data_IF_647329196021
#
_entry.id   IF_647329196021
#
_cell.length_a   1.000
_cell.length_b   1.000
_cell.length_c   1.000
_cell.angle_alpha   90.00
_cell.angle_beta   90.00
_cell.angle_gamma   90.00
#
_symmetry.space_group_name_H-M   'P 1'
#
loop_
_entity.id
_entity.type
_entity.pdbx_description
1 polymer ?
#
# COMPACT_ATOMS: atom_id res chain seq x y z
N UNK A 1 -25.73 24.91 5.85
CA UNK A 1 -24.32 23.63 5.19
C UNK A 1 -23.57 24.01 5.02
N UNK A 2 -22.58 23.42 6.61
CA UNK A 2 -21.55 23.45 6.67
C UNK A 2 -20.52 22.65 5.24
N UNK A 3 -19.87 22.97 4.52
CA UNK A 3 -19.32 21.62 3.75
C UNK A 3 -18.07 21.68 4.07
N UNK A 4 -18.02 20.32 4.79
CA UNK A 4 -16.22 20.13 4.98
C UNK A 4 -15.99 19.52 3.25
N UNK A 5 -14.53 20.26 3.44
CA UNK A 5 -13.72 19.97 1.97
C UNK A 5 -12.91 18.77 3.02
N UNK A 6 -12.68 17.89 2.44
CA UNK A 6 -11.45 16.70 2.73
C UNK A 6 -11.08 16.84 1.93
N UNK A 7 -9.68 17.45 1.80
CA UNK A 7 -8.46 17.59 0.51
C UNK A 7 -7.77 16.06 0.46
N UNK A 8 -8.62 15.18 0.67
CA UNK A 8 -8.08 14.04 0.00
C UNK A 8 -7.54 13.81 -1.37
N UNK A 9 -6.28 13.02 -1.27
CA UNK A 9 -5.76 12.49 -2.86
C UNK A 9 -5.28 11.20 -2.99
N UNK A 10 -5.61 10.73 -4.35
CA UNK A 10 -5.45 9.21 -4.63
C UNK A 10 -4.43 9.57 -5.64
N UNK A 11 -3.30 9.26 -5.57
CA UNK A 11 -2.27 8.90 -6.51
C UNK A 11 -2.04 7.68 -7.21
N UNK A 12 -2.24 7.38 -8.28
CA UNK A 12 -2.30 6.10 -9.16
C UNK A 12 -1.76 5.91 -10.17
N UNK A 13 -0.69 4.29 -10.25
CA UNK A 13 -0.39 4.39 -11.27
C UNK A 13 -0.43 2.86 -11.70
N UNK A 14 -0.55 2.53 -13.14
CA UNK A 14 -0.35 0.83 -13.49
C UNK A 14 0.25 0.60 -14.39
N UNK A 15 0.27 -0.73 -14.65
CA UNK A 15 1.39 -1.50 -15.09
C UNK A 15 0.75 -2.94 -15.67
N UNK A 16 0.27 -2.93 -17.09
CA UNK A 16 0.29 -4.21 -17.67
C UNK A 16 0.99 -5.49 -18.42
N UNK A 17 2.29 -4.96 -17.67
CA UNK A 17 2.85 -6.19 -17.59
C UNK A 17 3.42 -7.50 -16.59
N UNK A 18 3.13 -8.75 -16.92
CA UNK A 18 3.29 -9.94 -17.02
C UNK A 18 4.74 -11.09 -16.24
N UNK A 19 5.85 -9.86 -16.14
CA UNK A 19 7.23 -9.73 -15.89
C UNK A 19 7.61 -9.56 -14.28
N UNK A 20 7.65 -10.98 -13.61
CA UNK A 20 8.32 -10.99 -12.07
C UNK A 20 8.45 -9.43 -11.67
N UNK A 21 9.92 -9.17 -12.67
CA UNK A 21 11.21 -8.10 -12.05
C UNK A 21 10.34 -6.49 -12.47
N UNK A 22 9.20 -6.66 -13.32
CA UNK A 22 8.93 -5.41 -13.67
C UNK A 22 7.80 -5.36 -12.61
N UNK A 23 6.99 -5.89 -12.32
CA UNK A 23 6.18 -6.12 -10.98
C UNK A 23 6.73 -5.64 -10.17
N UNK A 24 7.44 -6.47 -9.77
CA UNK A 24 8.08 -5.81 -8.51
C UNK A 24 8.51 -4.70 -8.16
N UNK A 25 9.27 -4.21 -8.99
CA UNK A 25 10.21 -2.98 -8.96
C UNK A 25 8.40 -1.76 -9.23
N UNK A 26 7.53 -2.11 -10.20
CA UNK A 26 6.52 -1.88 -9.88
C UNK A 26 5.78 -1.34 -8.40
N UNK A 27 5.81 -2.95 -8.09
CA UNK A 27 5.50 -2.17 -6.49
C UNK A 27 6.10 -1.36 -5.52
N UNK A 28 7.30 -2.14 -5.46
CA UNK A 28 8.76 -1.15 -4.70
C UNK A 28 8.52 0.55 -4.88
N UNK A 29 8.27 0.85 -6.40
CA UNK A 29 8.46 1.94 -6.51
C UNK A 29 7.06 3.30 -5.71
N UNK A 30 5.75 2.10 -6.06
CA UNK A 30 4.70 2.51 -5.57
C UNK A 30 4.83 2.68 -3.82
N UNK A 31 5.57 2.19 -3.70
CA UNK A 31 6.10 1.87 -2.10
C UNK A 31 6.60 3.49 -1.79
N UNK A 32 8.19 4.14 -2.89
CA UNK A 32 8.92 4.79 -2.19
C UNK A 32 7.97 5.87 -2.77
N UNK A 33 7.11 5.97 -3.33
CA UNK A 33 6.41 7.38 -3.90
C UNK A 33 4.98 7.68 -2.70
N UNK A 34 4.95 6.19 -1.94
CA UNK A 34 3.58 6.28 -0.53
C UNK A 34 4.50 7.08 0.69
N UNK A 35 6.46 6.33 0.90
CA UNK A 35 7.17 7.34 1.58
C UNK A 35 7.61 8.51 1.45
N UNK A 36 7.97 8.80 0.36
CA UNK A 36 7.77 10.11 -0.05
C UNK A 36 6.61 11.14 0.45
N UNK A 37 5.52 10.90 0.96
CA UNK A 37 4.35 11.45 1.39
C UNK A 37 4.12 11.29 2.66
N UNK A 38 4.66 10.77 3.18
CA UNK A 38 5.08 10.16 4.52
C UNK A 38 4.70 11.92 5.42
N UNK A 39 5.35 12.91 5.25
CA UNK A 39 5.51 14.07 6.14
C UNK A 39 4.29 14.67 6.03
N UNK A 40 3.40 14.44 5.24
CA UNK A 40 2.31 15.08 4.31
C UNK A 40 1.29 14.20 4.67
N UNK A 41 1.56 12.72 5.72
CA UNK A 41 0.48 11.77 5.72
C UNK A 41 0.60 11.99 7.24
N UNK A 42 1.78 12.18 7.72
CA UNK A 42 1.72 12.12 9.34
C UNK A 42 1.05 12.75 10.32
N UNK A 43 -0.21 12.40 10.87
CA UNK A 43 -0.97 13.27 11.95
C UNK A 43 -0.16 12.63 13.40
N UNK A 44 -0.97 13.47 14.51
CA UNK A 44 -1.08 12.89 15.68
C UNK A 44 -1.78 11.93 15.87
N UNK A 45 -2.31 11.01 15.23
CA UNK A 45 -3.27 10.01 15.43
C UNK A 45 -2.29 8.58 14.32
N UNK A 46 -1.81 8.70 14.06
CA UNK A 46 -1.34 8.36 12.56
C UNK A 46 0.03 6.97 13.75
N UNK A 47 -0.80 5.72 12.95
CA UNK A 47 -0.46 4.78 13.59
C UNK A 47 0.32 3.38 12.66
N UNK A 48 -0.56 3.10 11.44
CA UNK A 48 0.15 2.04 10.95
C UNK A 48 0.04 2.78 9.13
N UNK A 49 1.33 2.07 8.43
CA UNK A 49 0.92 1.87 6.94
C UNK A 49 0.58 0.64 6.30
N UNK A 50 -0.72 1.06 5.91
CA UNK A 50 -1.61 -0.23 5.39
C UNK A 50 -0.95 -0.47 3.91
N UNK A 51 -0.52 -1.72 3.52
CA UNK A 51 -0.79 -2.06 2.13
C UNK A 51 -1.89 -3.26 2.43
N UNK A 52 -3.08 -2.82 1.33
CA UNK A 52 -3.99 -3.81 0.82
C UNK A 52 -3.70 -3.95 -0.34
N UNK A 53 -3.56 -5.63 -0.37
CA UNK A 53 -3.87 -6.01 -1.85
C UNK A 53 -5.09 -6.37 -2.17
N UNK A 54 -5.91 -6.08 -3.61
CA UNK A 54 -6.87 -6.04 -3.85
C UNK A 54 -7.03 -7.14 -5.11
N UNK A 55 -7.34 -8.63 -4.70
CA UNK A 55 -7.35 -9.55 -5.63
C UNK A 55 -7.91 -9.47 -7.11
N UNK A 56 -9.29 -9.00 -6.35
CA UNK A 56 -10.40 -8.91 -7.93
C UNK A 56 -10.11 -7.52 -8.72
N UNK A 57 -9.41 -6.13 -8.23
CA UNK A 57 -9.63 -5.13 -8.88
C UNK A 57 -7.42 -5.61 -9.47
N UNK A 58 -7.07 -6.62 -9.00
CA UNK A 58 -5.62 -6.46 -8.53
C UNK A 58 -4.54 -5.26 -8.43
N UNK A 59 -4.99 -4.95 -7.38
CA UNK A 59 -4.89 -3.41 -6.81
C UNK A 59 -3.93 -3.38 -5.47
N UNK A 60 -2.80 -2.79 -5.87
CA UNK A 60 -2.13 -2.58 -4.15
C UNK A 60 -2.76 -0.82 -3.85
N UNK A 61 -3.46 -0.75 -3.01
CA UNK A 61 -3.62 0.10 -1.99
C UNK A 61 -2.49 0.47 -0.60
N UNK A 62 -1.57 1.62 -0.28
CA UNK A 62 -0.61 2.04 0.59
C UNK A 62 -1.12 3.47 1.13
N UNK A 63 -1.68 3.35 2.47
CA UNK A 63 -1.83 4.65 2.91
C UNK A 63 -1.50 4.86 4.64
N UNK A 64 -1.85 5.71 5.09
CA UNK A 64 -1.63 5.77 6.48
C UNK A 64 -2.70 6.24 7.19
N UNK A 65 -2.73 5.31 8.16
CA UNK A 65 -3.92 5.06 8.87
C UNK A 65 -3.87 5.23 10.47
N UNK A 66 -5.24 6.01 11.13
CA UNK A 66 -4.93 5.70 12.73
C UNK A 66 -5.21 4.36 13.30
N UNK A 67 -5.08 4.18 14.01
CA UNK A 67 -5.26 2.84 15.15
C UNK A 67 -6.46 2.44 14.80
N UNK A 68 -7.49 2.25 13.98
CA UNK A 68 -8.57 1.89 13.75
C UNK A 68 -8.50 1.41 12.40
N UNK A 69 -7.63 1.69 11.28
CA UNK A 69 -7.19 1.48 10.16
C UNK A 69 -8.71 1.70 9.15
N UNK A 70 -9.54 2.79 9.49
CA UNK A 70 -10.63 2.92 8.92
C UNK A 70 -10.54 4.50 8.58
N UNK A 71 -9.67 5.70 9.20
CA UNK A 71 -9.43 6.93 8.85
C UNK A 71 -8.27 6.60 8.00
N UNK A 72 -8.04 6.77 6.69
CA UNK A 72 -6.61 7.38 5.63
C UNK A 72 -6.36 8.56 6.15
N UNK A 73 -5.40 8.98 5.87
CA UNK A 73 -4.59 9.98 6.12
C UNK A 73 -4.70 10.80 4.32
N UNK A 74 -4.49 12.34 4.34
CA UNK A 74 -4.88 12.99 3.12
C UNK A 74 -4.53 12.75 1.99
N UNK A 75 -3.12 11.81 1.55
CA UNK A 75 -2.61 11.55 0.62
C UNK A 75 -2.77 9.61 0.67
N UNK A 76 -3.29 9.19 -0.68
CA UNK A 76 -2.87 7.19 -0.89
C UNK A 76 -2.43 7.20 -2.06
N UNK A 77 -1.60 5.95 -2.24
CA UNK A 77 -1.45 5.80 -3.25
C UNK A 77 -1.61 4.32 -3.81
N UNK A 78 -2.38 4.19 -4.94
CA UNK A 78 -2.81 2.92 -5.52
C UNK A 78 -1.60 2.69 -6.66
N UNK A 79 -1.77 1.25 -7.06
CA UNK A 79 -0.50 0.72 -7.50
C UNK A 79 -1.74 -0.43 -8.56
N UNK A 80 -2.09 -0.69 -10.14
CA UNK A 80 -2.77 -1.49 -10.53
C UNK A 80 -2.00 -2.77 -11.09
N UNK A 81 -1.85 -3.52 -11.26
CA UNK A 81 -0.67 -4.53 -11.73
C UNK A 81 -1.69 -5.66 -12.76
N UNK A 82 -2.61 -5.23 -13.58
CA UNK A 82 -3.37 -5.86 -14.51
C UNK A 82 -3.10 -6.94 -15.31
N UNK A 83 -1.26 -7.40 -15.40
CA UNK A 83 -0.96 -8.32 -15.82
C UNK A 83 -0.27 -9.40 -15.32
N UNK A 84 -0.83 -8.82 -13.82
CA UNK A 84 0.02 -9.83 -12.51
C UNK A 84 -1.06 -11.86 -12.63
N UNK A 85 -2.13 -11.24 -12.92
CA UNK A 85 -2.51 -12.91 -12.81
C UNK A 85 -2.05 -13.37 -14.28
N UNK A 86 -1.18 -13.02 -15.17
CA UNK A 86 -0.35 -13.82 -16.00
C UNK A 86 1.10 -14.43 -15.74
N UNK A 87 1.40 -13.68 -14.16
CA UNK A 87 2.19 -14.52 -13.83
C UNK A 87 1.94 -15.54 -12.46
N UNK A 88 1.45 -14.85 -11.87
CA UNK A 88 0.83 -15.70 -10.53
C UNK A 88 -0.99 -15.49 -10.87
N UNK A 89 -1.35 -16.57 -10.72
CA UNK A 89 -2.86 -16.72 -11.14
C UNK A 89 -3.73 -16.97 -10.09
N UNK A 90 -3.23 -17.33 -8.98
CA UNK A 90 -3.58 -17.89 -7.43
C UNK A 90 -3.71 -16.76 -6.25
N UNK A 91 -4.67 -16.37 -5.57
CA UNK A 91 -5.21 -15.55 -4.98
C UNK A 91 -3.61 -15.39 -3.63
N UNK A 92 -3.77 -16.49 -3.16
CA UNK A 92 -2.95 -16.70 -2.09
C UNK A 92 -1.89 -16.40 -2.13
N UNK A 93 -1.25 -16.98 -3.00
CA UNK A 93 -0.03 -16.51 -4.03
C UNK A 93 0.35 -15.34 -4.42
N UNK A 94 -0.46 -14.81 -5.36
CA UNK A 94 -0.01 -12.83 -5.27
C UNK A 94 -0.04 -12.73 -3.96
N UNK A 95 -1.00 -12.53 -2.73
CA UNK A 95 -0.62 -12.20 -1.59
C UNK A 95 0.17 -12.16 -1.06
N UNK A 96 0.47 -13.74 -1.02
CA UNK A 96 2.33 -13.89 -0.40
C UNK A 96 3.20 -13.17 -1.44
N UNK A 97 3.19 -13.05 -2.24
CA UNK A 97 4.48 -12.91 -3.34
C UNK A 97 4.54 -11.32 -2.94
N UNK A 98 3.71 -10.29 -2.93
CA UNK A 98 3.16 -8.96 -2.72
C UNK A 98 3.77 -8.80 -1.17
N UNK A 99 3.54 -9.42 0.00
CA UNK A 99 3.84 -9.49 1.07
C UNK A 99 5.24 -9.96 1.35
N UNK A 100 6.07 -10.99 0.76
CA UNK A 100 7.65 -10.97 0.70
C UNK A 100 8.21 -9.46 -0.09
N UNK A 101 7.74 -9.06 -1.22
CA UNK A 101 8.37 -8.09 -1.71
C UNK A 101 8.26 -7.02 -0.68
N UNK A 102 7.03 -6.56 -0.43
CA UNK A 102 7.07 -5.21 0.76
C UNK A 102 8.05 -5.14 2.32
N UNK A 103 7.62 -6.52 2.60
CA UNK A 103 8.37 -6.92 4.14
C UNK A 103 9.90 -6.77 3.66
N UNK A 104 10.27 -7.72 2.89
CA UNK A 104 12.11 -7.26 2.31
C UNK A 104 12.29 -6.07 2.38
N UNK A 105 11.94 -5.28 1.43
CA UNK A 105 11.81 -3.40 1.33
C UNK A 105 11.58 -2.75 2.26
N UNK A 106 10.57 -2.93 2.84
CA UNK A 106 10.87 -1.97 4.34
C UNK A 106 11.75 -1.87 5.30
N UNK A 107 12.26 -3.08 5.71
CA UNK A 107 13.69 -3.55 6.79
C UNK A 107 14.51 -2.71 5.82
N UNK A 108 14.26 -2.34 4.97
CA UNK A 108 15.77 -1.53 4.04
C UNK A 108 15.15 0.04 3.56
N UNK A 109 14.15 0.29 3.77
CA UNK A 109 13.61 1.85 3.60
C UNK A 109 13.79 2.92 4.69
N UNK A 110 15.29 3.25 4.40
CA UNK A 110 15.39 4.51 5.47
C UNK A 110 14.43 5.44 5.53
N UNK A 111 13.74 6.32 4.40
CA UNK A 111 13.02 6.90 4.71
C UNK A 111 11.44 6.36 5.12
N UNK A 112 10.85 4.85 5.44
CA UNK A 112 10.12 4.92 6.06
C UNK A 112 10.42 4.59 7.53
N UNK A 113 11.89 4.21 8.14
CA UNK A 113 12.23 3.73 9.25
C UNK A 113 12.38 4.86 10.25
N UNK A 114 12.05 6.21 9.11
CA UNK A 114 12.79 7.47 10.16
C UNK A 114 11.00 7.93 11.41
N UNK A 115 10.29 6.87 10.80
CA UNK A 115 8.49 7.34 11.19
C UNK A 115 8.10 6.00 12.32
N UNK A 116 7.44 6.72 12.88
CA UNK A 116 6.99 5.53 14.36
C UNK A 116 5.55 4.72 13.73
N UNK A 117 5.47 4.46 12.54
CA UNK A 117 4.43 3.71 11.78
C UNK A 117 4.37 2.69 11.41
N UNK A 118 3.79 1.76 11.83
CA UNK A 118 3.97 0.37 11.94
C UNK A 118 3.53 -0.69 10.84
N UNK A 119 4.17 -1.17 10.36
CA UNK A 119 3.56 -1.28 8.81
C UNK A 119 2.51 -2.68 8.60
N UNK A 120 1.86 -2.35 7.98
CA UNK A 120 0.92 -3.75 8.19
C UNK A 120 0.24 -4.21 6.42
N UNK A 121 0.00 -5.53 6.21
CA UNK A 121 -0.63 -5.60 5.18
C UNK A 121 -2.08 -6.64 4.99
N UNK A 122 -2.99 -6.12 4.46
CA UNK A 122 -4.41 -6.64 4.41
C UNK A 122 -4.57 -7.60 2.86
N UNK A 123 -5.99 -8.04 3.05
CA UNK A 123 -6.21 -8.58 1.88
C UNK A 123 -7.94 -7.91 1.40
N UNK A 124 -8.03 -7.48 0.39
CA UNK A 124 -9.98 -6.63 -0.35
C UNK A 124 -10.01 -6.52 0.80
N UNK A 125 -9.61 -5.30 1.32
CA UNK A 125 -10.37 -3.89 1.92
C UNK A 125 -10.60 -4.63 3.53
N UNK A 126 -10.07 -6.22 4.13
CA UNK A 126 -10.04 -6.69 4.94
C UNK A 126 -8.87 -6.11 6.20
N UNK A 127 -8.79 -4.99 6.37
CA UNK A 127 -7.86 -4.21 7.76
C UNK A 127 -8.17 -4.76 8.80
N UNK A 128 -9.08 -5.33 9.36
CA UNK A 128 -8.86 -6.19 10.40
C UNK A 128 -8.71 -7.54 10.70
N UNK A 129 -8.27 -8.42 9.53
CA UNK A 129 -7.01 -9.32 9.57
C UNK A 129 -6.01 -8.93 8.97
N UNK A 130 -5.30 -7.75 8.90
CA UNK A 130 -4.27 -7.45 8.50
C UNK A 130 -2.58 -8.15 9.48
N UNK A 131 -2.24 -8.48 8.86
CA UNK A 131 -0.74 -9.22 9.10
C UNK A 131 0.16 -8.14 9.28
N UNK A 132 0.94 -7.94 10.64
CA UNK A 132 2.03 -7.17 10.84
C UNK A 132 3.53 -7.59 10.28
N UNK A 133 3.64 -6.51 9.36
CA UNK A 133 5.20 -7.05 8.80
C UNK A 133 6.78 -6.58 9.25
#
# INVERSE_FOLDING_TARGET
>A
MKWEISDSFCHSAQTASSDESELKQAVLAAADYAFDLLDENIEDDSMFCLFDWDFAKQRLLIAVTDPSKNKFAKHTVELTLSGYAGHIADKDDQQEQIHLWLHNYITTAAVFLQFSLVAAISADGDSSNSILM
#
